data_IF_163940690893
#
_entry.id   IF_163940690893
#
_cell.length_a   1.000
_cell.length_b   1.000
_cell.length_c   1.000
_cell.angle_alpha   90.00
_cell.angle_beta   90.00
_cell.angle_gamma   90.00
#
_symmetry.space_group_name_H-M   'P 1'
#
loop_
_entity.id
_entity.type
_entity.pdbx_description
1 polymer ?
#
# COMPACT_ATOMS: atom_id res chain seq x y z
N UNK A 1 -19.41 8.91 -2.43
CA UNK A 1 -19.73 7.48 -3.12
C UNK A 1 -19.37 6.78 -1.60
N UNK A 2 -20.25 5.89 -1.10
CA UNK A 2 -19.92 5.87 0.34
C UNK A 2 -19.36 4.12 0.31
N UNK A 3 -17.38 4.27 1.16
CA UNK A 3 -17.32 2.83 0.71
C UNK A 3 -17.83 2.23 1.65
N UNK A 4 -17.98 1.06 1.98
CA UNK A 4 -18.39 -0.50 2.18
C UNK A 4 -17.48 -1.19 2.76
N UNK A 5 -16.79 -1.09 4.05
CA UNK A 5 -15.81 -1.82 4.64
C UNK A 5 -16.16 -3.07 5.26
N UNK A 6 -15.51 -4.18 4.86
CA UNK A 6 -15.21 -5.55 5.59
C UNK A 6 -14.52 -5.86 6.11
N UNK A 7 -14.17 -6.62 7.41
CA UNK A 7 -13.26 -6.99 8.27
C UNK A 7 -13.26 -8.41 8.29
N UNK A 8 -12.03 -8.92 7.55
CA UNK A 8 -11.55 -10.43 7.72
C UNK A 8 -9.92 -10.45 8.58
N UNK A 9 -10.01 -11.71 8.70
CA UNK A 9 -8.62 -11.97 9.72
C UNK A 9 -7.92 -13.07 8.95
N UNK A 10 -6.48 -12.67 8.82
CA UNK A 10 -5.70 -14.22 8.43
C UNK A 10 -5.49 -15.11 8.66
N UNK A 11 -5.79 -15.88 7.76
CA UNK A 11 -6.80 -17.64 7.95
C UNK A 11 -7.72 -17.82 8.71
N UNK A 12 -8.58 -16.55 8.85
CA UNK A 12 -9.91 -16.63 9.54
C UNK A 12 -11.03 -17.59 9.30
N UNK A 13 -12.11 -17.33 9.88
CA UNK A 13 -13.18 -18.47 9.28
C UNK A 13 -13.70 -17.15 7.92
N UNK A 14 -14.31 -18.42 6.80
CA UNK A 14 -15.15 -17.15 5.74
C UNK A 14 -15.79 -16.28 6.05
N UNK A 15 -16.43 -15.34 5.55
CA UNK A 15 -17.28 -14.45 5.58
C UNK A 15 -18.48 -14.81 4.19
N UNK A 16 -19.76 -14.42 4.30
CA UNK A 16 -20.79 -14.37 3.31
C UNK A 16 -21.38 -13.09 3.40
N UNK A 17 -21.09 -12.31 2.43
CA UNK A 17 -21.78 -10.92 1.71
C UNK A 17 -21.95 -10.95 0.79
N UNK A 18 -23.29 -9.71 0.61
CA UNK A 18 -23.71 -9.49 -0.71
C UNK A 18 -23.21 -8.42 -1.75
N UNK A 19 -22.48 -8.96 -2.56
CA UNK A 19 -21.86 -8.28 -3.77
C UNK A 19 -22.36 -8.37 -5.26
N UNK A 20 -21.97 -6.98 -5.90
CA UNK A 20 -22.38 -7.38 -7.06
C UNK A 20 -21.29 -8.24 -7.87
N UNK A 21 -21.61 -8.82 -9.05
CA UNK A 21 -20.92 -9.66 -9.45
C UNK A 21 -19.69 -9.13 -10.15
N UNK A 22 -19.88 -8.14 -10.38
CA UNK A 22 -18.48 -7.00 -11.51
C UNK A 22 -17.76 -6.73 -9.92
N UNK A 23 -18.04 -7.01 -9.08
CA UNK A 23 -17.16 -6.01 -7.73
C UNK A 23 -16.45 -7.84 -7.18
N UNK A 24 -17.51 -9.18 -7.06
CA UNK A 24 -17.26 -10.33 -6.79
C UNK A 24 -15.80 -10.65 -7.31
N UNK A 25 -15.96 -10.53 -8.73
CA UNK A 25 -15.17 -10.94 -10.16
C UNK A 25 -14.50 -10.45 -9.84
N UNK A 26 -13.88 -9.17 -9.80
CA UNK A 26 -12.76 -8.00 -9.41
C UNK A 26 -12.16 -8.53 -8.31
N UNK A 27 -12.93 -9.06 -7.24
CA UNK A 27 -11.96 -9.03 -5.97
C UNK A 27 -11.00 -10.60 -6.44
N UNK A 28 -11.69 -11.74 -6.78
CA UNK A 28 -11.16 -12.88 -7.52
C UNK A 28 -9.97 -12.28 -8.40
N UNK A 29 -9.86 -11.23 -9.15
CA UNK A 29 -8.60 -11.23 -9.98
C UNK A 29 -7.34 -10.41 -9.06
N UNK A 30 -7.79 -9.76 -7.79
CA UNK A 30 -6.84 -9.64 -7.05
C UNK A 30 -5.87 -11.08 -6.40
N UNK A 31 -6.45 -11.48 -6.14
CA UNK A 31 -6.08 -12.67 -5.59
C UNK A 31 -5.50 -12.40 -3.68
N UNK A 32 -6.52 -11.26 -3.43
CA UNK A 32 -6.01 -10.69 -1.98
C UNK A 32 -6.88 -12.05 -1.07
N UNK A 33 -8.05 -12.15 -1.66
CA UNK A 33 -9.09 -12.74 -0.60
C UNK A 33 -9.38 -14.09 -1.40
N UNK A 34 -9.59 -15.37 -1.24
CA UNK A 34 -10.72 -16.32 -2.33
C UNK A 34 -11.60 -15.85 -1.97
N UNK A 35 -12.41 -15.32 -3.10
CA UNK A 35 -14.20 -14.83 -3.35
C UNK A 35 -14.50 -15.88 -4.30
N UNK A 36 -15.27 -16.57 -3.89
CA UNK A 36 -16.77 -17.58 -4.28
C UNK A 36 -17.94 -16.90 -4.38
N UNK A 37 -18.62 -17.07 -5.83
CA UNK A 37 -19.76 -16.94 -5.87
C UNK A 37 -20.90 -17.98 -5.39
N UNK A 38 -21.79 -17.43 -4.64
CA UNK A 38 -22.38 -18.42 -3.86
C UNK A 38 -23.65 -19.11 -4.69
N UNK A 39 -23.81 -19.97 -5.72
CA UNK A 39 -24.65 -20.38 -7.11
C UNK A 39 -26.28 -20.43 -6.73
N UNK A 40 -27.15 -19.54 -7.47
CA UNK A 40 -28.20 -18.85 -7.34
C UNK A 40 -28.93 -18.28 -5.90
N UNK A 41 -27.78 -17.40 -5.94
CA UNK A 41 -27.97 -16.48 -4.90
C UNK A 41 -27.03 -14.99 -5.61
N UNK A 42 -27.17 -13.83 -4.68
CA UNK A 42 -26.23 -12.55 -5.01
C UNK A 42 -25.29 -12.64 -3.95
N UNK A 43 -25.00 -13.68 -3.03
CA UNK A 43 -24.15 -13.98 -1.76
C UNK A 43 -22.42 -14.27 -2.35
N UNK A 44 -21.52 -13.77 -1.66
CA UNK A 44 -20.22 -14.21 -1.79
C UNK A 44 -19.59 -14.87 -0.73
N UNK A 45 -19.04 -15.69 -0.94
CA UNK A 45 -17.96 -16.17 0.53
C UNK A 45 -16.39 -15.25 0.29
N UNK A 46 -15.95 -14.82 1.33
CA UNK A 46 -15.01 -14.10 0.85
C UNK A 46 -14.06 -15.30 2.06
N UNK A 47 -13.00 -15.53 1.88
CA UNK A 47 -12.13 -16.46 2.41
C UNK A 47 -11.00 -15.79 2.50
N UNK A 48 -10.36 -15.30 3.58
CA UNK A 48 -8.61 -14.59 4.09
C UNK A 48 -7.82 -16.02 3.60
N UNK A 49 -6.54 -15.28 3.13
CA UNK A 49 -5.62 -16.38 2.60
C UNK A 49 -4.53 -15.70 3.91
N UNK A 50 -3.26 -16.13 3.19
CA UNK A 50 -2.14 -15.58 4.48
C UNK A 50 -1.17 -14.35 4.04
N UNK A 51 -2.12 -13.45 3.47
CA UNK A 51 -2.36 -11.83 3.34
C UNK A 51 -3.15 -11.05 4.10
N UNK A 52 -2.24 -10.19 4.20
CA UNK A 52 -2.66 -8.76 5.36
C UNK A 52 -2.53 -7.70 4.67
N UNK A 53 -3.38 -6.57 4.78
CA UNK A 53 -3.57 -5.64 4.63
C UNK A 53 -5.17 -5.20 3.84
N UNK A 54 -5.47 -4.23 2.86
CA UNK A 54 -6.74 -3.71 2.11
C UNK A 54 -6.42 -3.74 0.87
N UNK A 55 -7.81 -4.06 0.14
CA UNK A 55 -7.53 -3.41 -0.91
C UNK A 55 -9.29 -3.24 -1.14
N UNK A 56 -9.20 -2.13 -2.49
CA UNK A 56 -10.39 -1.22 -2.39
C UNK A 56 -11.06 -1.72 -3.89
N UNK A 57 -11.97 -2.36 -4.26
CA UNK A 57 -12.65 -2.75 -5.78
C UNK A 57 -13.95 -2.08 -5.08
N UNK A 58 -14.31 -1.14 -6.13
CA UNK A 58 -15.64 -0.51 -6.60
C UNK A 58 -15.95 0.25 -5.49
N UNK A 59 -17.05 0.06 -4.88
CA UNK A 59 -17.86 0.67 -3.76
C UNK A 59 -17.48 -0.36 -2.27
N UNK A 60 -16.52 -1.20 -2.67
CA UNK A 60 -16.15 -2.13 -1.52
C UNK A 60 -14.82 -2.21 -0.92
N UNK A 61 -14.39 -2.02 0.39
CA UNK A 61 -12.69 -2.30 0.87
C UNK A 61 -12.88 -3.61 1.33
N UNK A 62 -11.94 -4.25 1.20
CA UNK A 62 -11.60 -5.35 1.92
C UNK A 62 -10.56 -5.42 2.69
N UNK A 63 -10.42 -5.43 4.56
CA UNK A 63 -9.30 -4.98 5.23
C UNK A 63 -9.12 -6.62 6.29
N UNK A 64 -8.17 -7.38 5.48
CA UNK A 64 -7.56 -8.01 5.98
C UNK A 64 -6.61 -8.09 7.56
N UNK A 65 -7.08 -8.17 8.36
CA UNK A 65 -5.98 -8.16 9.77
C UNK A 65 -5.18 -9.22 10.11
N UNK A 66 -3.66 -9.22 10.65
CA UNK A 66 -3.00 -9.70 10.99
C UNK A 66 -3.78 -10.50 12.08
N UNK A 67 -3.24 -11.65 12.42
CA UNK A 67 -3.05 -12.92 13.82
C UNK A 67 -2.43 -12.49 14.71
N UNK A 68 -1.35 -11.06 14.60
CA UNK A 68 -0.04 -10.91 15.44
C UNK A 68 -0.70 -8.97 15.55
N UNK A 69 -0.12 -8.49 16.36
CA UNK A 69 -0.08 -6.59 16.67
C UNK A 69 0.79 -6.68 15.38
N UNK A 70 0.50 -5.29 15.05
CA UNK A 70 0.99 -4.41 13.73
C UNK A 70 2.47 -4.62 13.89
N UNK A 71 2.40 -3.99 15.01
CA UNK A 71 4.40 -3.84 16.05
C UNK A 71 5.13 -5.06 15.42
N UNK A 72 4.45 -6.17 15.75
CA UNK A 72 5.14 -7.33 15.31
C UNK A 72 4.74 -8.02 13.80
N UNK A 73 4.37 -7.01 12.90
CA UNK A 73 4.38 -7.49 11.57
C UNK A 73 5.64 -6.45 10.53
N UNK A 74 5.34 -5.12 11.18
CA UNK A 74 6.64 -4.58 10.81
C UNK A 74 7.81 -4.25 11.14
N UNK A 75 7.88 -5.23 12.36
CA UNK A 75 9.37 -5.85 12.78
C UNK A 75 9.85 -6.98 11.99
N UNK A 76 8.95 -7.94 11.80
CA UNK A 76 8.83 -9.26 10.75
C UNK A 76 9.38 -8.42 9.19
N UNK A 77 8.53 -7.28 8.77
CA UNK A 77 9.08 -6.83 7.27
C UNK A 77 10.40 -6.58 7.63
N UNK A 78 10.80 -5.54 8.86
CA UNK A 78 12.25 -5.70 8.97
C UNK A 78 13.32 -6.39 8.87
N UNK A 79 12.71 -7.47 9.62
CA UNK A 79 13.65 -8.79 9.59
C UNK A 79 14.19 -9.47 8.28
N UNK A 80 12.83 -9.38 7.52
CA UNK A 80 12.65 -10.42 5.82
C UNK A 80 13.28 -9.23 5.15
N UNK A 81 13.59 -7.73 5.04
CA UNK A 81 14.17 -7.17 4.57
C UNK A 81 15.73 -6.90 4.57
N UNK A 82 16.38 -7.73 5.57
CA UNK A 82 17.49 -8.25 6.20
C UNK A 82 19.06 -7.36 5.62
N UNK A 83 18.47 -5.55 6.55
CA UNK A 83 19.04 -4.16 6.70
C UNK A 83 19.02 -3.75 5.08
N UNK A 84 17.54 -3.09 5.16
CA UNK A 84 17.25 -2.13 4.89
C UNK A 84 17.56 -1.07 6.18
N UNK A 85 18.94 -0.20 5.70
CA UNK A 85 20.05 0.36 6.52
C UNK A 85 18.91 1.61 7.77
N UNK A 86 18.22 1.23 8.20
CA UNK A 86 16.63 1.83 8.95
C UNK A 86 18.28 2.57 10.58
N UNK A 87 18.75 3.32 10.29
CA UNK A 87 19.63 3.85 11.67
C UNK A 87 18.55 4.21 12.50
N UNK A 88 17.40 3.57 13.04
CA UNK A 88 16.69 3.77 13.66
C UNK A 88 15.48 2.65 13.80
N UNK A 89 15.43 1.42 14.32
CA UNK A 89 14.68 0.33 14.74
C UNK A 89 12.89 1.15 14.49
N UNK A 90 12.88 0.35 13.59
CA UNK A 90 11.18 0.75 13.23
C UNK A 90 10.25 0.17 14.35
N UNK A 91 11.01 -1.13 15.26
CA UNK A 91 10.17 -1.62 16.69
C UNK A 91 9.61 -0.21 17.20
N UNK A 92 9.69 0.99 17.16
CA UNK A 92 8.61 2.42 17.82
C UNK A 92 7.94 2.66 16.98
N UNK A 93 7.36 1.70 16.16
CA UNK A 93 5.71 1.88 15.66
C UNK A 93 5.15 1.65 17.46
N UNK A 94 4.32 2.76 17.69
CA UNK A 94 3.13 2.47 19.02
C UNK A 94 2.27 1.42 18.34
N UNK A 95 1.43 1.07 18.84
CA UNK A 95 0.19 0.32 18.90
C UNK A 95 -0.56 0.96 17.45
N UNK A 96 0.25 0.61 16.44
CA UNK A 96 -0.84 1.36 15.22
C UNK A 96 -2.26 0.33 14.85
N UNK A 97 -3.56 1.53 14.82
CA UNK A 97 -4.59 0.37 14.45
C UNK A 97 -4.78 -0.36 13.43
N UNK A 98 -3.98 0.02 12.44
CA UNK A 98 -3.63 -0.33 11.08
C UNK A 98 -2.51 -0.72 10.63
N UNK A 99 -1.97 -1.53 9.12
CA UNK A 99 -0.59 -1.18 8.84
C UNK A 99 -0.50 0.02 7.62
N UNK A 100 -1.59 0.30 7.22
CA UNK A 100 -1.17 1.80 6.67
C UNK A 100 -0.92 2.68 7.80
N UNK A 101 -1.44 2.91 8.89
CA UNK A 101 -1.15 3.59 9.64
C UNK A 101 0.27 3.60 9.89
N UNK A 102 0.48 2.24 10.24
CA UNK A 102 2.19 2.00 10.73
C UNK A 102 3.02 2.16 9.58
N UNK A 103 2.69 2.19 8.27
CA UNK A 103 3.50 2.26 7.23
C UNK A 103 3.60 3.98 6.88
N UNK A 104 3.01 4.71 7.25
CA UNK A 104 2.99 6.64 7.14
C UNK A 104 3.27 6.93 8.45
N UNK A 105 3.38 5.90 9.56
CA UNK A 105 4.07 6.92 10.39
C UNK A 105 6.21 6.79 10.38
N UNK A 106 5.87 5.82 9.90
CA UNK A 106 7.44 4.99 8.89
C UNK A 106 8.15 5.47 7.91
N UNK A 107 6.96 6.16 7.09
CA UNK A 107 7.55 7.20 6.19
C UNK A 107 7.80 8.61 6.32
N UNK A 108 6.75 8.97 7.47
CA UNK A 108 6.72 10.50 7.76
C UNK A 108 8.42 10.87 8.98
N UNK A 109 8.51 9.54 9.57
CA UNK A 109 9.91 9.89 9.99
C UNK A 109 11.38 9.37 9.18
N UNK A 110 11.32 8.96 8.10
CA UNK A 110 12.02 8.47 7.26
C UNK A 110 12.54 9.60 6.48
N UNK A 111 11.15 10.56 5.89
CA UNK A 111 11.30 11.57 4.99
C UNK A 111 11.50 12.81 5.59
N UNK A 112 11.24 12.93 6.76
CA UNK A 112 10.91 14.13 7.21
C UNK A 112 12.91 13.93 7.92
N UNK A 113 13.92 12.62 8.33
CA UNK A 113 15.04 12.61 8.17
C UNK A 113 15.80 13.17 6.89
N UNK A 114 15.08 12.65 5.79
CA UNK A 114 15.76 12.69 4.36
C UNK A 114 15.71 13.87 3.72
N UNK A 115 14.97 14.84 4.16
CA UNK A 115 14.92 16.07 3.86
C UNK A 115 15.66 17.06 4.97
N UNK A 116 15.86 16.85 5.76
CA UNK A 116 16.61 17.30 7.35
C UNK A 116 17.85 17.93 6.62
N UNK A 117 18.68 17.33 5.54
CA UNK A 117 19.72 17.85 4.99
C UNK A 117 20.02 18.72 3.58
N UNK A 118 18.37 19.30 3.28
CA UNK A 118 17.99 19.34 2.12
C UNK A 118 17.42 18.25 1.32
N UNK A 119 16.70 18.53 0.30
CA UNK A 119 15.98 17.40 -1.05
C UNK A 119 17.71 17.55 -2.17
N UNK A 120 17.23 16.06 -2.15
CA UNK A 120 18.49 15.43 -3.44
C UNK A 120 18.00 16.42 -4.95
N UNK A 121 18.82 17.22 -5.09
CA UNK A 121 18.55 17.85 -6.16
C UNK A 121 19.41 17.29 -7.59
N UNK A 122 18.34 16.20 -8.27
CA UNK A 122 18.63 15.65 -9.48
C UNK A 122 19.12 16.89 -10.87
N UNK A 123 19.89 16.57 -11.29
CA UNK A 123 20.34 17.35 -12.19
C UNK A 123 19.23 16.40 -13.87
N UNK A 124 18.64 17.02 -14.87
CA UNK A 124 18.06 16.86 -15.84
C UNK A 124 18.94 17.58 -17.23
N UNK A 125 19.01 17.65 -18.08
CA UNK A 125 19.41 17.91 -19.16
C UNK A 125 17.72 18.43 -20.15
N UNK A 126 18.01 19.94 -20.16
CA UNK A 126 17.29 20.63 -20.72
C UNK A 126 17.55 21.29 -21.56
N UNK A 127 16.84 21.04 -23.05
CA UNK A 127 16.80 21.89 -24.36
C UNK A 127 15.85 22.78 -24.51
N UNK A 128 16.00 24.31 -24.17
CA UNK A 128 15.08 25.29 -24.73
C UNK A 128 15.89 26.30 -25.23
N UNK A 129 14.71 27.28 -25.64
CA UNK A 129 15.68 28.38 -26.38
C UNK A 129 14.89 29.54 -25.23
N UNK A 130 15.52 30.23 -24.60
CA UNK A 130 15.80 31.37 -23.76
C UNK A 130 16.20 32.48 -24.11
N UNK A 131 15.32 33.37 -23.52
CA UNK A 131 15.85 35.00 -23.90
C UNK A 131 17.29 35.31 -23.07
N UNK A 132 17.99 34.67 -22.41
CA UNK A 132 19.43 34.77 -21.59
C UNK A 132 20.10 33.05 -21.95
N UNK A 133 21.54 33.68 -21.86
CA UNK A 133 22.16 32.52 -22.03
C UNK A 133 22.57 31.82 -21.11
N UNK A 134 21.84 30.27 -20.76
CA UNK A 134 22.13 29.56 -19.45
C UNK A 134 22.80 28.00 -20.23
N UNK A 135 23.94 27.32 -19.54
CA UNK A 135 24.62 25.83 -19.72
C UNK A 135 25.07 26.26 -21.27
N UNK A 136 25.05 25.04 -22.55
CA UNK A 136 25.89 24.75 -23.25
C UNK A 136 24.73 25.05 -24.91
N UNK A 137 25.47 25.60 -25.64
CA UNK A 137 24.92 26.45 -26.51
C UNK A 137 24.87 25.34 -27.71
N UNK A 138 23.29 25.36 -28.59
CA UNK A 138 23.74 23.94 -29.41
C UNK A 138 23.48 25.04 -31.00
N UNK A 139 24.58 25.08 -31.37
CA UNK A 139 24.39 25.76 -32.66
C UNK A 139 24.37 25.23 -33.86
N UNK A 140 23.77 23.69 -33.90
CA UNK A 140 22.85 23.17 -34.85
C UNK A 140 21.65 23.21 -35.33
N UNK A 141 21.03 23.67 -34.42
CA UNK A 141 19.58 24.66 -34.71
C UNK A 141 19.26 25.59 -34.50
N UNK A 142 20.24 26.75 -35.16
CA UNK A 142 19.71 28.05 -35.60
C UNK A 142 19.15 28.32 -36.75
#
# INVERSE_FOLDING_TARGET
MTMRRIDLRENGQPETVALDDAVGLALVSTGFVDARHLPGTRLWELRPLCKVGAVAVGDVEVHVAPKVPIDRVVFLLEYSLGSVGWNDPLVHVGVAPDLLIAVVEVFERAASRALQQGVLQGYRTVEETATVVRGRVLHAEQ
#
